data_IF_995723927959
#
_entry.id   IF_995723927959
#
_cell.length_a   1.000
_cell.length_b   1.000
_cell.length_c   1.000
_cell.angle_alpha   90.00
_cell.angle_beta   90.00
_cell.angle_gamma   90.00
#
_symmetry.space_group_name_H-M   'P 1'
#
loop_
_entity.id
_entity.type
_entity.pdbx_description
1 polymer ?
#
# COMPACT_ATOMS: atom_id res chain seq x y z
N UNK A 1 -5.19 -10.25 21.47
CA UNK A 1 -5.12 -9.74 19.75
C UNK A 1 -3.46 -9.39 19.18
N UNK A 2 -3.09 -9.77 18.63
CA UNK A 2 -2.05 -9.06 18.02
C UNK A 2 -1.29 -7.86 17.87
N UNK A 3 -0.50 -6.67 18.33
CA UNK A 3 -0.42 -5.37 17.93
C UNK A 3 -0.31 -5.39 16.57
N UNK A 4 -0.23 -4.29 16.11
CA UNK A 4 0.05 -3.88 14.40
C UNK A 4 1.63 -3.65 13.90
N UNK A 5 2.62 -3.59 15.07
CA UNK A 5 3.60 -3.87 15.63
C UNK A 5 3.99 -5.45 14.87
N UNK A 6 3.74 -6.27 15.78
CA UNK A 6 3.54 -7.76 16.19
C UNK A 6 3.09 -8.32 14.13
N UNK A 7 1.98 -7.56 13.53
CA UNK A 7 1.38 -8.38 12.54
C UNK A 7 2.55 -8.01 11.24
N UNK A 8 2.79 -6.56 11.48
CA UNK A 8 3.49 -5.93 10.17
C UNK A 8 5.07 -6.60 10.32
N UNK A 9 5.31 -7.15 11.73
CA UNK A 9 7.01 -8.03 11.96
C UNK A 9 6.23 -9.40 11.67
N UNK A 10 5.17 -9.65 11.99
CA UNK A 10 4.94 -11.13 11.87
C UNK A 10 5.18 -11.05 9.92
N UNK A 11 4.28 -10.67 9.06
CA UNK A 11 5.17 -10.81 7.74
C UNK A 11 6.41 -10.54 7.28
N UNK A 12 7.01 -9.68 7.89
CA UNK A 12 8.31 -9.79 7.80
C UNK A 12 9.22 -10.80 8.49
N UNK A 13 8.99 -11.15 9.48
CA UNK A 13 9.26 -12.06 10.41
C UNK A 13 9.00 -13.48 9.70
N UNK A 14 8.04 -13.69 8.91
CA UNK A 14 7.36 -14.83 8.19
C UNK A 14 8.20 -14.83 7.17
N UNK A 15 8.53 -13.59 6.34
CA UNK A 15 9.86 -13.37 5.25
C UNK A 15 11.07 -14.35 5.70
N UNK A 16 11.65 -13.53 6.60
CA UNK A 16 12.82 -13.66 7.01
C UNK A 16 12.83 -15.24 8.02
N UNK A 17 12.03 -15.67 8.14
CA UNK A 17 11.89 -17.27 9.00
C UNK A 17 11.24 -18.61 7.63
N UNK A 18 10.97 -17.95 6.61
CA UNK A 18 10.73 -18.85 5.16
C UNK A 18 11.57 -18.53 4.35
N UNK A 19 12.23 -17.41 3.90
CA UNK A 19 13.26 -17.26 3.06
C UNK A 19 14.40 -16.65 3.60
N UNK A 20 14.59 -17.01 4.76
CA UNK A 20 16.01 -15.70 5.10
C UNK A 20 16.50 -14.77 4.73
N UNK A 21 15.43 -13.44 4.77
CA UNK A 21 15.73 -12.22 3.93
C UNK A 21 14.47 -11.39 4.28
N UNK A 22 14.66 -10.48 4.23
CA UNK A 22 13.25 -9.30 4.42
C UNK A 22 12.21 -9.23 3.96
N UNK A 23 10.90 -8.84 4.28
CA UNK A 23 10.29 -8.21 2.85
C UNK A 23 10.33 -7.82 2.17
N UNK A 24 10.00 -7.87 0.84
CA UNK A 24 10.63 -6.89 -0.47
C UNK A 24 10.46 -5.56 -0.72
N UNK A 25 11.60 -4.85 -0.85
CA UNK A 25 11.67 -3.37 -0.69
C UNK A 25 10.63 -2.38 -1.61
N UNK A 26 9.66 -2.09 -1.77
CA UNK A 26 8.49 -0.99 -2.86
C UNK A 26 9.37 0.26 -2.52
N UNK A 27 10.15 0.42 -3.37
CA UNK A 27 10.31 1.82 -3.53
C UNK A 27 10.36 2.51 -5.09
N UNK A 28 9.81 3.55 -4.94
CA UNK A 28 9.62 4.05 -6.12
C UNK A 28 10.77 4.54 -7.01
N UNK A 29 12.25 3.99 -7.10
CA UNK A 29 13.13 3.81 -7.80
C UNK A 29 13.83 2.49 -7.80
N UNK A 30 13.53 1.51 -7.11
CA UNK A 30 14.75 0.18 -6.39
C UNK A 30 14.20 -1.01 -7.05
N UNK A 31 15.42 -1.34 -8.01
CA UNK A 31 15.81 -2.30 -9.04
C UNK A 31 16.07 -3.85 -8.83
N UNK A 32 15.92 -3.94 -7.54
CA UNK A 32 16.17 -5.38 -7.75
C UNK A 32 15.42 -6.53 -6.95
N UNK A 33 14.49 -7.21 -7.94
CA UNK A 33 13.23 -7.94 -7.81
C UNK A 33 13.50 -9.44 -8.82
N UNK A 34 14.50 -9.79 -9.15
CA UNK A 34 14.53 -11.00 -9.68
C UNK A 34 14.20 -12.44 -9.30
N UNK A 35 13.50 -12.39 -8.32
CA UNK A 35 13.11 -14.14 -7.71
C UNK A 35 12.01 -13.91 -7.04
N UNK A 36 10.52 -13.27 -7.46
CA UNK A 36 9.58 -13.58 -5.95
C UNK A 36 8.41 -13.95 -6.84
N UNK A 37 7.86 -15.11 -5.75
CA UNK A 37 6.54 -15.97 -6.54
C UNK A 37 5.77 -16.64 -5.14
N UNK A 38 4.77 -15.98 -5.06
CA UNK A 38 3.63 -16.54 -4.90
C UNK A 38 3.35 -16.52 -3.22
N UNK A 39 2.20 -15.42 -3.41
CA UNK A 39 1.16 -15.50 -1.91
C UNK A 39 0.71 -16.28 -1.06
N UNK A 40 0.41 -16.45 -0.01
CA UNK A 40 -0.63 -17.24 0.36
C UNK A 40 -1.54 -17.01 1.10
N UNK A 41 -2.96 -17.07 1.43
CA UNK A 41 -4.22 -16.83 1.69
C UNK A 41 -4.41 -15.95 2.98
N UNK A 42 -4.72 -14.51 2.47
CA UNK A 42 -5.01 -13.78 3.84
C UNK A 42 -6.63 -13.63 3.89
N UNK A 43 -7.32 -13.79 4.76
CA UNK A 43 -8.80 -13.63 4.86
C UNK A 43 -9.21 -12.30 4.58
N UNK A 44 -10.40 -12.63 3.91
CA UNK A 44 -10.99 -11.00 3.28
C UNK A 44 -12.66 -11.15 4.18
N UNK A 45 -12.64 -9.75 3.93
CA UNK A 45 -14.35 -9.36 4.82
C UNK A 45 -14.98 -8.37 4.41
N UNK A 46 -15.67 -8.10 3.89
CA UNK A 46 -16.24 -7.34 3.83
C UNK A 46 -17.10 -6.16 4.27
N UNK A 47 -17.31 -5.01 3.84
CA UNK A 47 -17.55 -3.91 4.54
C UNK A 47 -18.88 -3.28 3.76
N UNK A 48 -19.77 -2.40 4.49
CA UNK A 48 -20.92 -1.83 4.11
C UNK A 48 -20.97 -0.36 3.12
N UNK A 49 -21.70 -0.12 2.03
CA UNK A 49 -21.74 0.66 1.48
C UNK A 49 -21.90 2.37 2.22
N UNK A 50 -21.10 3.53 2.12
CA UNK A 50 -21.46 4.84 2.05
C UNK A 50 -20.69 5.37 3.71
N UNK A 51 -19.21 5.97 3.88
CA UNK A 51 -18.92 6.89 4.21
C UNK A 51 -17.68 7.27 4.77
N UNK A 52 -16.74 6.07 4.31
CA UNK A 52 -15.30 5.90 4.77
C UNK A 52 -14.14 6.55 4.10
N UNK A 53 -14.17 7.59 2.89
CA UNK A 53 -13.38 8.18 2.21
C UNK A 53 -12.38 9.20 2.77
N UNK A 54 -13.06 9.94 3.74
CA UNK A 54 -12.49 10.92 4.26
C UNK A 54 -11.21 10.63 5.28
N UNK A 55 -11.88 9.39 6.15
CA UNK A 55 -11.14 8.87 7.05
C UNK A 55 -9.76 8.17 6.75
N UNK A 56 -10.04 7.07 6.22
CA UNK A 56 -8.65 6.45 5.50
C UNK A 56 -7.67 7.73 5.13
N UNK A 57 -8.23 9.34 4.38
CA UNK A 57 -7.31 10.10 4.10
C UNK A 57 -6.62 10.60 5.57
N UNK A 58 -7.94 11.37 6.50
CA UNK A 58 -7.39 11.83 7.84
C UNK A 58 -6.26 10.88 8.18
N UNK A 59 -6.31 9.08 8.18
CA UNK A 59 -5.57 8.70 8.91
C UNK A 59 -4.42 8.55 8.46
N UNK A 60 -4.06 8.44 6.98
CA UNK A 60 -2.80 8.98 6.45
C UNK A 60 -2.73 9.98 6.75
N UNK A 61 -3.38 11.05 6.62
CA UNK A 61 -2.48 12.83 6.97
C UNK A 61 -2.15 12.62 8.44
N UNK A 62 -2.56 12.33 9.51
CA UNK A 62 -1.98 11.93 10.62
C UNK A 62 -0.34 10.86 10.73
N UNK A 63 -0.23 10.69 9.67
CA UNK A 63 1.08 9.89 9.30
C UNK A 63 2.25 10.94 8.69
N UNK A 64 1.65 12.08 7.87
CA UNK A 64 2.52 13.45 7.82
C UNK A 64 4.08 12.97 8.60
N UNK A 65 4.94 13.33 7.55
CA UNK A 65 6.39 13.41 8.52
C UNK A 65 6.93 11.74 9.00
N UNK A 66 6.01 10.76 9.03
CA UNK A 66 6.81 9.63 9.50
C UNK A 66 7.80 8.90 8.50
N UNK A 67 8.59 8.84 9.42
CA UNK A 67 10.28 7.97 8.35
C UNK A 67 9.49 6.98 7.49
N UNK A 68 9.84 7.18 6.17
CA UNK A 68 10.19 5.63 5.45
C UNK A 68 11.19 4.92 5.84
N UNK A 69 10.32 3.69 5.93
CA UNK A 69 11.61 2.26 6.13
C UNK A 69 10.88 0.75 5.79
N UNK A 70 11.12 0.39 4.73
CA UNK A 70 10.54 -0.68 4.59
C UNK A 70 10.98 -2.33 5.68
N UNK A 71 12.03 -1.62 5.97
CA UNK A 71 12.84 -2.99 7.03
C UNK A 71 12.27 -2.80 8.13
N UNK A 72 12.03 -1.56 8.77
CA UNK A 72 11.78 -1.14 9.81
C UNK A 72 9.78 -0.83 10.00
N UNK A 73 9.37 -1.40 8.65
CA UNK A 73 7.84 -0.92 8.80
C UNK A 73 6.82 -1.67 9.70
N UNK A 74 6.06 -0.65 10.17
CA UNK A 74 5.51 -0.79 11.40
C UNK A 74 6.24 -1.03 13.10
N UNK A 75 7.40 -0.70 12.68
CA UNK A 75 7.78 -0.59 13.96
C UNK A 75 8.06 0.98 14.62
N UNK A 76 7.80 1.10 15.63
CA UNK A 76 7.10 2.81 15.98
C UNK A 76 6.40 3.73 15.43
N UNK A 77 7.43 4.86 14.86
CA UNK A 77 6.62 5.25 13.63
C UNK A 77 7.27 4.97 11.98
N UNK A 78 8.39 4.36 11.97
CA UNK A 78 8.52 3.65 10.28
C UNK A 78 7.85 2.92 9.58
N UNK A 79 7.30 2.81 8.26
CA UNK A 79 6.21 3.30 7.34
C UNK A 79 6.97 2.72 5.97
N UNK A 80 6.21 1.80 5.26
CA UNK A 80 6.36 1.87 3.83
C UNK A 80 4.95 1.96 3.09
N UNK A 81 5.10 2.47 1.84
CA UNK A 81 4.17 2.30 1.03
C UNK A 81 2.55 1.50 0.79
N UNK A 82 2.58 0.19 0.86
CA UNK A 82 1.87 -0.42 1.06
C UNK A 82 1.61 -0.79 2.93
N UNK A 83 2.68 -0.43 3.63
CA UNK A 83 2.35 -0.07 5.04
C UNK A 83 1.23 0.69 5.41
N UNK A 84 1.36 2.21 5.07
CA UNK A 84 0.55 2.75 4.97
C UNK A 84 -0.81 2.93 4.57
N UNK A 85 -1.08 2.20 3.55
CA UNK A 85 -2.63 2.16 2.94
C UNK A 85 -2.76 0.46 4.20
N UNK A 86 -2.51 -0.30 4.58
CA UNK A 86 -2.59 -1.52 5.24
C UNK A 86 -3.37 -0.94 6.94
N UNK A 87 -2.28 -0.02 7.15
CA UNK A 87 -2.39 0.46 8.34
C UNK A 87 -3.83 1.48 8.42
N UNK A 88 -3.87 2.46 7.87
CA UNK A 88 -5.17 2.71 7.50
C UNK A 88 -6.46 1.86 7.51
N UNK A 89 -6.40 1.12 6.25
CA UNK A 89 -7.47 0.67 6.22
C UNK A 89 -8.32 -0.54 7.15
N UNK A 90 -7.03 -0.65 8.16
CA UNK A 90 -7.18 -1.73 9.03
C UNK A 90 -7.84 -1.00 10.11
N UNK A 91 -7.80 0.07 10.08
CA UNK A 91 -8.51 0.93 11.51
C UNK A 91 -9.95 1.14 11.53
N UNK A 92 -10.37 1.08 9.81
CA UNK A 92 -11.81 0.54 9.78
C UNK A 92 -12.16 -0.43 9.50
N UNK A 93 -11.57 -1.63 9.68
CA UNK A 93 -11.75 -2.94 9.91
C UNK A 93 -11.74 -3.58 8.23
N UNK A 94 -11.13 -2.70 7.44
CA UNK A 94 -10.76 -3.72 6.02
C UNK A 94 -9.52 -4.14 5.73
N UNK A 95 -9.04 -5.53 5.44
CA UNK A 95 -7.93 -6.06 5.27
C UNK A 95 -7.16 -5.91 4.06
N UNK A 96 -5.98 -5.18 4.07
CA UNK A 96 -5.08 -5.60 2.52
C UNK A 96 -3.97 -6.34 2.82
N UNK A 97 -3.62 -6.74 1.58
CA UNK A 97 -2.59 -7.50 1.50
C UNK A 97 -1.54 -7.01 1.60
N UNK A 98 -0.24 -7.67 2.23
CA UNK A 98 0.79 -7.03 2.91
C UNK A 98 1.90 -6.24 2.16
N UNK A 99 1.56 -6.17 0.61
CA UNK A 99 2.34 -5.52 -0.20
C UNK A 99 2.01 -4.92 -1.62
N UNK A 100 2.43 -3.84 -2.05
CA UNK A 100 1.33 -2.67 -2.65
C UNK A 100 1.19 -3.49 -4.32
N UNK A 101 1.73 -4.31 -4.63
CA UNK A 101 1.30 -5.89 -5.70
C UNK A 101 0.39 -6.37 -5.60
N UNK A 102 0.09 -7.03 -4.29
CA UNK A 102 -0.54 -8.10 -3.77
C UNK A 102 -2.14 -6.84 -3.62
N UNK A 103 -1.85 -5.95 -3.10
CA UNK A 103 -2.77 -5.04 -2.96
C UNK A 103 -3.73 -4.73 -4.10
N UNK A 104 -2.80 -4.73 -5.39
CA UNK A 104 -3.14 -4.15 -6.65
C UNK A 104 -3.77 -5.49 -7.43
N UNK A 105 -3.54 -6.81 -6.92
CA UNK A 105 -3.77 -8.04 -7.74
C UNK A 105 -5.28 -7.95 -6.80
N UNK A 106 -5.50 -7.93 -5.39
CA UNK A 106 -6.47 -7.68 -4.60
C UNK A 106 -8.01 -7.20 -5.34
N UNK A 107 -7.44 -5.67 -5.66
CA UNK A 107 -8.62 -5.08 -6.50
C UNK A 107 -9.17 -5.43 -7.56
N UNK A 108 -8.39 -6.13 -8.31
CA UNK A 108 -8.66 -6.82 -9.95
C UNK A 108 -9.44 -7.90 -9.36
N UNK A 109 -8.92 -8.80 -8.59
CA UNK A 109 -9.49 -10.26 -8.12
C UNK A 109 -10.84 -10.24 -7.83
N UNK A 110 -11.07 -8.87 -7.17
CA UNK A 110 -12.17 -8.76 -5.97
C UNK A 110 -13.33 -8.03 -6.74
N UNK A 111 -13.21 -7.43 -8.14
CA UNK A 111 -13.50 -6.63 -8.96
C UNK A 111 -14.24 -5.04 -8.28
N UNK A 112 -12.83 -4.64 -7.64
CA UNK A 112 -12.86 -3.58 -6.69
C UNK A 112 -12.15 -2.33 -7.64
N UNK A 113 -11.69 -2.81 -8.73
CA UNK A 113 -11.50 -1.30 -9.87
C UNK A 113 -12.37 -0.51 -10.16
N UNK A 114 -11.74 1.00 -10.29
CA UNK A 114 -12.53 2.29 -10.29
C UNK A 114 -11.32 2.71 -11.52
N UNK A 115 -12.38 3.49 -12.36
CA UNK A 115 -11.81 4.49 -13.67
C UNK A 115 -11.19 6.04 -12.78
N UNK A 116 -10.12 6.49 -13.25
CA UNK A 116 -9.34 7.63 -12.89
C UNK A 116 -10.22 8.41 -12.48
N UNK A 117 -11.32 9.03 -13.41
CA UNK A 117 -12.14 9.69 -13.51
C UNK A 117 -13.32 9.99 -12.35
N UNK A 118 -13.20 8.93 -11.54
CA UNK A 118 -14.29 8.20 -10.68
C UNK A 118 -13.23 8.11 -9.34
N UNK A 119 -12.63 8.03 -9.72
CA UNK A 119 -11.30 8.60 -8.22
C UNK A 119 -12.06 9.38 -6.69
N UNK A 120 -12.16 8.49 -5.97
CA UNK A 120 -13.06 9.17 -4.90
C UNK A 120 -11.90 9.21 -3.45
N UNK A 121 -11.79 10.20 -2.58
CA UNK A 121 -10.94 10.35 -1.36
C UNK A 121 -11.34 8.42 -0.89
N UNK A 122 -9.70 8.43 -0.21
CA UNK A 122 -9.43 6.51 0.00
C UNK A 122 -9.14 6.13 -0.82
N UNK A 123 -8.98 6.36 -2.03
CA UNK A 123 -9.02 5.47 -3.14
C UNK A 123 -7.74 4.82 -3.50
N UNK A 124 -7.25 3.86 -3.62
CA UNK A 124 -6.06 3.44 -4.13
C UNK A 124 -4.91 3.87 -4.78
N UNK A 125 -4.16 4.44 -5.49
CA UNK A 125 -3.41 4.85 -6.66
C UNK A 125 -2.25 3.95 -6.10
N UNK A 126 -2.07 2.95 -7.79
CA UNK A 126 -0.80 2.13 -8.18
C UNK A 126 -0.41 2.49 -9.14
N UNK A 127 1.27 2.67 -8.89
CA UNK A 127 2.39 3.04 -9.86
C UNK A 127 3.21 1.84 -10.21
N UNK A 128 3.60 1.67 -11.40
CA UNK A 128 4.19 0.63 -11.66
C UNK A 128 5.99 1.52 -12.54
N UNK A 129 6.80 2.08 -11.87
CA UNK A 129 7.76 2.80 -12.47
C UNK A 129 8.94 1.84 -13.17
N UNK A 130 8.92 0.65 -13.22
CA UNK A 130 9.72 -0.35 -14.02
C UNK A 130 9.10 -2.16 -13.81
N UNK A 131 9.56 -2.80 -14.76
CA UNK A 131 9.70 -4.07 -14.47
C UNK A 131 10.23 -4.63 -13.02
N UNK A 132 9.39 -5.67 -12.66
CA UNK A 132 9.72 -6.18 -11.41
C UNK A 132 9.64 -7.48 -11.01
N UNK A 133 8.27 -8.27 -12.71
CA UNK A 133 7.81 -9.53 -12.24
C UNK A 133 6.84 -9.92 -11.32
N UNK A 134 6.11 -8.77 -10.77
CA UNK A 134 4.93 -8.67 -10.20
C UNK A 134 3.35 -8.62 -10.75
N UNK A 135 2.90 -8.63 -10.13
CA UNK A 135 1.06 -8.59 -10.59
C UNK A 135 1.56 -6.83 -11.13
N UNK A 136 1.29 -6.51 -12.39
CA UNK A 136 1.02 -5.69 -13.11
C UNK A 136 2.43 -4.36 -13.28
N UNK A 137 3.48 -5.02 -12.85
CA UNK A 137 4.70 -4.43 -11.76
C UNK A 137 4.78 -3.12 -11.03
N UNK A 138 3.58 -3.64 -10.23
CA UNK A 138 3.29 -2.67 -9.22
C UNK A 138 4.78 -2.44 -8.44
N UNK A 139 4.93 -1.50 -8.24
CA UNK A 139 6.00 -0.72 -7.18
C UNK A 139 5.50 0.09 -6.08
N UNK A 140 4.29 0.88 -5.98
CA UNK A 140 4.12 1.92 -5.31
C UNK A 140 2.56 1.91 -5.19
N UNK A 141 2.53 2.30 -4.16
CA UNK A 141 0.84 2.52 -4.04
C UNK A 141 1.05 3.62 -2.84
N UNK A 142 -0.25 4.82 -3.16
CA UNK A 142 -0.65 6.21 -2.41
C UNK A 142 -2.44 5.72 -2.14
N UNK A 143 -2.74 7.18 -1.09
CA UNK A 143 -3.96 6.92 -0.80
C UNK A 143 -4.61 8.47 -1.55
N UNK A 144 -5.25 8.31 -2.41
CA UNK A 144 -6.00 9.67 -3.17
C UNK A 144 -6.77 10.39 -2.45
N UNK A 145 -6.60 11.59 -1.69
CA UNK A 145 -7.06 12.52 -1.13
C UNK A 145 -8.32 13.30 -1.43
N UNK A 146 -8.32 14.10 -2.90
CA UNK A 146 -9.07 14.79 -2.72
C UNK A 146 -8.16 15.80 -4.41
N UNK A 147 -9.23 16.37 -5.42
CA UNK A 147 -8.49 17.36 -5.99
C UNK A 147 -6.98 17.08 -6.79
N UNK A 148 -6.99 15.49 -7.37
CA UNK A 148 -5.76 15.42 -7.78
C UNK A 148 -4.36 15.19 -6.68
N UNK A 149 -4.89 15.11 -5.46
CA UNK A 149 -3.86 14.89 -4.46
C UNK A 149 -3.46 13.38 -4.00
N UNK A 150 -2.74 13.01 -3.13
CA UNK A 150 -2.31 11.71 -2.72
C UNK A 150 -1.29 11.94 -1.21
N UNK A 151 -1.84 11.28 -0.78
CA UNK A 151 -0.67 10.75 0.38
C UNK A 151 0.25 9.66 0.64
N UNK A 152 1.15 9.39 0.17
CA UNK A 152 1.97 8.30 0.12
C UNK A 152 3.50 8.23 1.00
N UNK A 153 3.46 6.99 1.30
CA UNK A 153 5.03 6.89 1.84
C UNK A 153 6.17 6.67 0.88
N UNK A 154 6.63 8.17 0.33
CA UNK A 154 7.87 8.08 -0.39
C UNK A 154 8.90 7.09 -0.08
N UNK A 155 9.85 6.77 -0.53
CA UNK A 155 11.05 6.38 -0.65
C UNK A 155 12.29 7.40 -0.38
N UNK A 156 12.28 8.41 -2.01
CA UNK A 156 12.80 9.57 -2.30
C UNK A 156 12.66 10.67 -1.70
N UNK A 157 11.57 10.61 -0.84
CA UNK A 157 11.33 11.86 0.32
C UNK A 157 12.01 11.28 1.85
N UNK A 158 11.76 10.00 2.11
CA UNK A 158 12.39 9.75 2.76
C UNK A 158 11.31 9.40 4.48
N UNK A 159 9.79 10.19 4.03
CA UNK A 159 8.66 9.97 4.94
C UNK A 159 7.54 10.18 4.17
N UNK A 160 6.57 10.09 4.62
CA UNK A 160 5.07 10.16 4.39
C UNK A 160 5.20 11.43 4.13
N UNK A 161 4.03 11.71 2.77
CA UNK A 161 3.76 13.32 2.36
C UNK A 161 2.31 13.63 2.01
N UNK A 162 2.27 14.39 1.58
CA UNK A 162 1.03 15.20 0.68
C UNK A 162 1.39 15.91 -0.57
N UNK A 163 0.98 15.26 -1.54
CA UNK A 163 1.01 16.09 -3.01
C UNK A 163 0.57 15.62 -3.60
N UNK A 164 0.21 16.44 -4.95
CA UNK A 164 -0.30 16.04 -6.12
C UNK A 164 0.28 14.74 -6.58
N UNK A 165 -0.58 13.96 -7.66
CA UNK A 165 -0.35 12.78 -7.97
C UNK A 165 0.36 13.30 -9.16
N UNK A 166 1.58 12.01 -9.64
CA UNK A 166 2.44 12.50 -9.83
C UNK A 166 2.64 10.81 -10.86
N UNK A 167 3.50 11.07 -12.28
CA UNK A 167 3.93 10.05 -13.32
C UNK A 167 2.60 9.53 -13.31
N UNK A 168 2.13 10.40 -14.00
CA UNK A 168 0.80 9.96 -14.71
C UNK A 168 0.59 8.89 -15.79
N UNK A 169 1.98 8.73 -16.45
CA UNK A 169 1.90 7.71 -17.35
C UNK A 169 2.22 6.45 -16.24
N UNK A 170 2.84 6.59 -15.94
CA UNK A 170 3.32 5.61 -14.88
C UNK A 170 2.23 4.58 -13.93
N UNK A 171 1.38 5.40 -13.93
CA UNK A 171 0.01 4.90 -12.98
C UNK A 171 -0.70 3.97 -13.44
N UNK A 172 -0.99 2.59 -13.07
CA UNK A 172 -1.44 1.33 -13.87
C UNK A 172 -2.64 0.73 -13.01
N UNK A 173 -3.43 1.20 -11.97
CA UNK A 173 -4.43 0.78 -11.61
C UNK A 173 -4.68 1.67 -10.44
N UNK A 174 -6.03 1.86 -10.35
CA UNK A 174 -6.69 2.48 -9.23
C UNK A 174 -7.96 1.69 -8.68
N UNK A 175 -7.92 1.69 -7.41
CA UNK A 175 -9.18 0.31 -6.72
C UNK A 175 -9.77 1.20 -5.27
N UNK A 176 -10.89 0.52 -4.89
CA UNK A 176 -11.44 1.08 -4.25
C UNK A 176 -11.69 -0.11 -2.82
N UNK A 177 -11.00 -0.49 -1.85
CA UNK A 177 -11.05 -1.30 -1.12
C UNK A 177 -12.56 -1.37 -0.25
N UNK A 178 -12.73 -2.71 -0.09
CA UNK A 178 -14.66 -2.65 0.32
C UNK A 178 -14.24 -3.85 1.69
#
# INVERSE_FOLDING_TARGET
TATYEQQSNAVNVWYVAKYDTAAPTEGDEFSDWGGWNGAGDIPVYDLPANGNGSDIVQLALSRLGHPYSQALRGTGNYVDCSYLTLWCYRQIGISLPGTAAEQGRYMVEHNLTVAKESLQPGDLVFWSHKPNGRYMNITHVGIYAEDGMVVDASYSKGKVVYRPLFDNDKQVLYGRPQ
#
